data_IF_459024471813
#
_entry.id   IF_459024471813
#
_cell.length_a   1.000
_cell.length_b   1.000
_cell.length_c   1.000
_cell.angle_alpha   90.00
_cell.angle_beta   90.00
_cell.angle_gamma   90.00
#
_symmetry.space_group_name_H-M   'P 1'
#
loop_
_entity.id
_entity.type
_entity.pdbx_description
1 polymer ?
#
# COMPACT_ATOMS: atom_id res chain seq x y z
N UNK A 1 11.30 -0.82 -5.66
CA UNK A 1 10.28 -0.16 -4.73
C UNK A 1 8.81 -0.10 -4.89
N UNK A 2 7.88 -0.19 -4.18
CA UNK A 2 6.04 -0.06 -4.42
C UNK A 2 5.71 0.87 -4.80
N UNK A 3 5.45 1.62 -5.85
CA UNK A 3 5.29 2.77 -6.21
C UNK A 3 3.12 2.97 -6.06
N UNK A 4 2.72 3.67 -4.89
CA UNK A 4 1.64 4.36 -4.03
C UNK A 4 1.28 5.02 -4.97
N UNK A 5 -0.52 4.51 -4.84
CA UNK A 5 -1.45 5.90 -5.52
C UNK A 5 -2.26 6.17 -4.52
N UNK A 6 -1.76 6.48 -3.21
CA UNK A 6 -2.60 7.06 -2.19
C UNK A 6 -2.38 8.76 -1.95
N UNK A 7 -1.74 9.97 -2.87
CA UNK A 7 -2.05 11.00 -2.67
C UNK A 7 -2.93 11.66 -2.90
N UNK A 8 -3.24 12.71 -2.20
CA UNK A 8 -4.62 13.49 -2.61
C UNK A 8 -3.82 14.45 -3.17
N UNK A 9 -4.19 15.12 -4.38
CA UNK A 9 -4.48 16.08 -5.17
C UNK A 9 -5.62 17.08 -4.83
N UNK A 10 -5.22 18.78 -5.07
CA UNK A 10 -6.52 19.43 -4.53
C UNK A 10 -7.19 19.35 -5.83
N UNK A 11 -8.50 18.93 -5.54
CA UNK A 11 -9.72 18.37 -6.34
C UNK A 11 -9.47 16.76 -6.50
N UNK A 12 -8.86 15.91 -5.99
CA UNK A 12 -9.23 14.81 -6.13
C UNK A 12 -9.99 14.01 -4.81
N UNK A 13 -10.06 12.97 -5.21
CA UNK A 13 -11.30 12.30 -3.98
C UNK A 13 -10.16 11.99 -2.93
N UNK A 14 -10.41 12.05 -1.27
CA UNK A 14 -9.59 11.31 -0.72
C UNK A 14 -9.86 9.51 -0.55
N UNK A 15 -8.88 9.05 -0.67
CA UNK A 15 -8.55 7.49 -1.77
C UNK A 15 -8.59 6.65 -0.01
N UNK A 16 -7.98 7.55 0.70
CA UNK A 16 -8.19 6.33 2.17
C UNK A 16 -8.78 6.82 3.02
N UNK A 17 -9.92 7.75 3.11
CA UNK A 17 -10.60 8.28 3.78
C UNK A 17 -11.30 6.54 4.38
N UNK A 18 -11.80 5.87 3.42
CA UNK A 18 -12.51 4.51 3.65
C UNK A 18 -11.84 3.57 4.12
N UNK A 19 -10.60 3.39 3.66
CA UNK A 19 -9.53 2.36 3.76
C UNK A 19 -8.52 2.23 4.49
N UNK A 20 -8.57 3.51 5.22
CA UNK A 20 -7.18 3.73 6.02
C UNK A 20 -7.13 3.13 7.17
N UNK A 21 -8.26 2.49 7.83
CA UNK A 21 -7.69 1.67 9.10
C UNK A 21 -7.68 0.04 8.73
N UNK A 22 -7.50 -0.08 7.61
CA UNK A 22 -7.66 -1.34 6.87
C UNK A 22 -5.82 -1.95 6.89
N UNK A 23 -5.87 -3.20 7.18
CA UNK A 23 -4.50 -3.90 7.27
C UNK A 23 -3.88 -3.65 5.76
N UNK A 24 -2.33 -2.89 5.64
CA UNK A 24 -1.60 -3.30 4.20
C UNK A 24 -1.01 -4.37 4.02
N UNK A 25 -1.48 -4.86 3.10
CA UNK A 25 -0.81 -6.33 2.52
C UNK A 25 -0.15 -6.17 1.18
N UNK A 26 0.77 -6.66 1.30
CA UNK A 26 2.00 -6.47 0.01
C UNK A 26 1.52 -7.93 -0.41
N UNK A 27 1.48 -8.03 -1.69
CA UNK A 27 1.09 -9.77 -2.03
C UNK A 27 2.02 -9.26 -3.76
N UNK A 28 2.23 -10.35 -3.87
CA UNK A 28 2.95 -11.19 -4.81
C UNK A 28 2.51 -10.78 -6.05
N UNK A 29 3.08 -10.94 -7.42
CA UNK A 29 2.15 -11.24 -8.82
C UNK A 29 0.96 -12.18 -8.84
N UNK A 30 1.08 -13.20 -8.43
CA UNK A 30 1.09 -14.36 -8.21
C UNK A 30 -1.08 -14.23 -7.60
N UNK A 31 -0.95 -13.03 -6.50
CA UNK A 31 -1.71 -12.78 -5.63
C UNK A 31 -1.55 -13.40 -4.10
N UNK A 32 -0.57 -14.23 -4.16
CA UNK A 32 0.27 -14.79 -2.65
C UNK A 32 0.40 -13.21 -1.67
N UNK A 33 -0.14 -13.07 -0.19
CA UNK A 33 0.27 -12.28 0.58
C UNK A 33 2.14 -12.35 0.62
N UNK A 34 3.01 -11.59 0.74
CA UNK A 34 4.05 -11.49 1.18
C UNK A 34 4.52 -10.81 2.72
N UNK A 35 3.65 -9.96 3.03
CA UNK A 35 3.78 -9.32 4.14
C UNK A 35 2.15 -8.50 4.51
N UNK A 36 2.09 -8.52 6.00
CA UNK A 36 0.68 -7.56 6.71
C UNK A 36 1.39 -7.04 7.53
N UNK A 37 0.69 -5.56 7.19
CA UNK A 37 0.81 -4.84 7.89
C UNK A 37 -0.27 -4.02 8.94
N UNK A 38 -0.41 -3.88 10.09
CA UNK A 38 -1.61 -3.80 11.10
C UNK A 38 -1.49 -1.92 11.11
N UNK A 39 -2.94 -1.66 10.62
CA UNK A 39 -3.08 -0.18 10.68
C UNK A 39 -2.86 0.57 11.47
N UNK A 40 -2.20 1.95 11.71
CA UNK A 40 -2.19 2.94 13.03
C UNK A 40 -3.96 3.37 13.51
N UNK A 41 -3.47 3.51 14.91
CA UNK A 41 -4.92 3.75 15.39
C UNK A 41 -5.93 5.20 14.85
N UNK A 42 -4.56 5.98 13.84
CA UNK A 42 -5.34 7.08 13.74
C UNK A 42 -5.58 6.83 12.41
N UNK A 43 -5.36 5.71 11.69
CA UNK A 43 -5.29 5.18 9.86
C UNK A 43 -4.23 5.90 9.53
N UNK A 44 -3.88 4.91 8.12
CA UNK A 44 -2.57 5.48 7.62
C UNK A 44 -2.49 6.80 6.96
N UNK A 45 -1.32 7.46 7.06
CA UNK A 45 -0.68 8.60 5.41
C UNK A 45 -0.08 8.05 4.44
N UNK A 46 -0.35 8.73 3.88
CA UNK A 46 0.39 8.18 2.32
C UNK A 46 1.80 7.86 2.43
N UNK A 47 2.25 8.91 3.20
CA UNK A 47 3.74 8.59 3.70
C UNK A 47 3.89 7.80 4.70
N UNK A 48 3.35 6.90 5.57
CA UNK A 48 3.45 6.27 6.35
C UNK A 48 3.41 4.58 5.57
N UNK A 49 2.46 4.93 4.63
CA UNK A 49 2.47 3.78 3.54
C UNK A 49 3.94 3.62 2.53
N UNK A 50 4.10 4.50 2.19
CA UNK A 50 5.72 5.12 1.43
C UNK A 50 7.08 4.12 2.24
N UNK A 51 6.73 4.46 3.51
CA UNK A 51 8.15 4.27 4.77
C UNK A 51 7.89 2.72 4.69
N UNK A 52 6.35 1.98 4.87
CA UNK A 52 6.28 0.33 4.68
C UNK A 52 6.54 -0.13 3.40
N UNK A 53 6.29 0.31 2.37
CA UNK A 53 6.89 -0.16 1.23
C UNK A 53 8.23 -0.26 1.26
N UNK A 54 8.86 1.34 1.09
CA UNK A 54 10.23 1.25 1.45
C UNK A 54 11.11 0.01 2.11
N UNK A 55 10.43 -0.19 3.17
CA UNK A 55 11.01 -1.16 4.22
C UNK A 55 11.13 -2.52 4.05
N UNK A 56 9.79 -2.87 2.82
CA UNK A 56 8.99 -4.29 2.37
C UNK A 56 10.09 -4.21 0.75
N UNK A 57 10.98 -3.46 0.54
CA UNK A 57 11.53 -3.48 -1.09
C UNK A 57 12.25 -4.72 -1.35
N UNK A 58 12.80 -5.26 -0.48
CA UNK A 58 13.63 -6.51 -0.82
C UNK A 58 12.92 -7.34 -0.90
N UNK A 59 11.30 -7.59 -0.60
CA UNK A 59 10.72 -8.58 -1.01
C UNK A 59 9.65 -8.60 -2.02
N UNK A 60 9.70 -7.19 -2.55
CA UNK A 60 8.87 -6.79 -3.94
C UNK A 60 9.87 -6.94 -4.93
N UNK A 61 10.91 -7.17 -5.39
CA UNK A 61 12.01 -7.44 -6.24
C UNK A 61 11.65 -8.04 -7.35
N UNK A 62 10.65 -9.06 -7.37
CA UNK A 62 9.55 -10.00 -8.18
C UNK A 62 8.94 -10.02 -8.70
N UNK A 63 8.19 -8.34 -8.48
CA UNK A 63 7.18 -8.07 -8.89
C UNK A 63 5.50 -8.23 -7.15
N UNK A 64 4.96 -7.06 -6.97
CA UNK A 64 4.37 -6.73 -6.34
C UNK A 64 3.39 -5.44 -6.18
N UNK A 65 1.86 -6.21 -5.62
CA UNK A 65 0.56 -5.03 -5.54
C UNK A 65 0.52 -5.00 -3.94
N UNK A 66 0.13 -3.43 -3.71
CA UNK A 66 0.25 -3.17 -2.24
C UNK A 66 -1.57 -3.03 -2.18
N UNK A 67 -2.17 -3.49 -1.20
CA UNK A 67 -3.51 -3.50 -1.03
C UNK A 67 -3.96 -3.03 0.27
N UNK A 68 -4.86 -2.03 1.10
CA UNK A 68 -5.88 -1.79 1.73
C UNK A 68 -7.26 -2.59 2.02
N UNK A 69 -7.07 -3.88 2.63
CA UNK A 69 -8.26 -4.29 2.69
C UNK A 69 -8.80 -5.59 1.34
N UNK A 70 -9.40 -5.08 0.43
CA UNK A 70 -9.93 -5.15 -0.76
C UNK A 70 -9.41 -4.04 -2.12
N UNK A 71 -8.54 -3.16 -1.49
CA UNK A 71 -9.03 -2.12 -2.42
C UNK A 71 -7.17 -2.20 -3.21
N UNK A 72 -6.93 -2.04 -4.09
CA UNK A 72 -5.74 -1.94 -4.65
C UNK A 72 -5.15 -0.14 -4.61
N UNK A 73 -3.81 -0.26 -4.09
CA UNK A 73 -3.02 1.34 -3.91
C UNK A 73 -1.77 1.27 -4.58
N UNK A 74 -1.32 0.27 -5.42
CA UNK A 74 0.03 0.10 -5.74
C UNK A 74 0.38 -0.45 -6.18
N UNK A 75 1.19 -0.28 -7.27
CA UNK A 75 2.38 -1.94 -7.55
C UNK A 75 4.00 -1.70 -7.89
N UNK A 76 4.62 -2.28 -8.10
CA UNK A 76 6.10 -1.99 -8.79
C UNK A 76 6.08 -2.38 -10.03
N UNK A 77 6.84 -1.06 -10.41
CA UNK A 77 7.01 -1.39 -12.08
C UNK A 77 8.50 -2.44 -11.81
N UNK A 78 8.18 -3.08 -13.12
CA UNK A 78 9.21 -4.31 -13.29
C UNK A 78 9.88 -3.69 -14.85
#
# INVERSE_FOLDING_TARGET
>A
MLSLVTDQRPGEPELLATVKHQAFEIRSLAGNVLATVTAPVSGWTHEQLLEVATQHEAITRDGADGYLGAHWVGSTEI
#
